data_IF_164560159490
#
_entry.id   IF_164560159490
#
_cell.length_a   1.000
_cell.length_b   1.000
_cell.length_c   1.000
_cell.angle_alpha   90.00
_cell.angle_beta   90.00
_cell.angle_gamma   90.00
#
_symmetry.space_group_name_H-M   'P 1'
#
loop_
_entity.id
_entity.type
_entity.pdbx_description
1 polymer ?
#
# COMPACT_ATOMS: atom_id res chain seq x y z
N UNK A 1 -21.62 -7.99 6.98
CA UNK A 1 -21.03 -7.41 6.51
C UNK A 1 -21.29 -7.18 5.08
N UNK A 2 -21.79 -6.47 4.41
CA UNK A 2 -21.67 -5.63 2.61
C UNK A 2 -20.25 -6.31 2.50
N UNK A 3 -19.84 -7.02 1.13
CA UNK A 3 -18.95 -7.17 0.63
C UNK A 3 -18.17 -5.79 0.05
N UNK A 4 -16.94 -5.35 -0.21
CA UNK A 4 -16.97 -3.82 -1.33
C UNK A 4 -15.75 -4.35 -2.25
N UNK A 5 -16.37 -3.66 -3.02
CA UNK A 5 -15.51 -3.63 -4.63
C UNK A 5 -14.00 -2.64 -4.15
N UNK A 6 -13.28 -3.28 -5.00
CA UNK A 6 -11.54 -2.78 -4.68
C UNK A 6 -11.72 -1.34 -4.94
N UNK A 7 -12.61 -0.68 -5.79
CA UNK A 7 -12.71 0.76 -6.14
C UNK A 7 -13.54 1.56 -5.22
N UNK A 8 -14.21 0.58 -4.37
CA UNK A 8 -15.26 1.48 -3.50
C UNK A 8 -14.42 2.30 -2.23
N UNK A 9 -12.57 1.47 -1.63
CA UNK A 9 -12.09 1.83 -1.14
C UNK A 9 -10.39 2.66 -2.00
N UNK A 10 -10.24 2.41 -2.63
CA UNK A 10 -9.62 2.83 -3.14
C UNK A 10 -8.76 4.05 -3.27
N UNK A 11 -7.51 4.60 -2.82
CA UNK A 11 -7.51 5.81 -2.12
C UNK A 11 -6.10 6.06 -3.15
N UNK A 12 -5.95 7.53 -3.05
CA UNK A 12 -4.81 8.05 -4.07
C UNK A 12 -4.33 9.57 -3.52
N UNK A 13 -2.88 9.30 -2.80
CA UNK A 13 -2.25 10.55 -2.26
C UNK A 13 -1.37 11.24 -2.99
N UNK A 14 -1.17 12.52 -3.33
CA UNK A 14 -0.43 13.25 -3.82
C UNK A 14 0.52 14.07 -3.00
N UNK A 15 1.69 14.28 -3.27
CA UNK A 15 2.42 15.54 -2.77
C UNK A 15 3.34 16.29 -3.01
N UNK A 16 4.47 17.48 -3.23
CA UNK A 16 5.08 17.78 -3.50
C UNK A 16 6.35 17.65 -2.62
N UNK A 17 7.49 17.16 -3.42
CA UNK A 17 8.40 16.53 -2.55
C UNK A 17 9.42 17.57 -1.94
N UNK A 18 9.25 18.21 -0.73
CA UNK A 18 9.85 18.93 -0.07
C UNK A 18 10.94 18.95 0.15
N UNK A 19 11.96 20.26 0.33
CA UNK A 19 13.49 19.94 0.77
C UNK A 19 13.67 19.14 1.91
N UNK A 20 12.71 19.34 2.68
CA UNK A 20 13.26 18.72 3.94
C UNK A 20 13.13 17.55 4.25
N UNK A 21 12.69 16.88 2.78
CA UNK A 21 12.49 15.39 2.66
C UNK A 21 13.57 14.74 2.05
N UNK A 22 14.83 15.55 1.63
CA UNK A 22 15.67 15.41 0.91
C UNK A 22 17.34 14.93 2.02
N UNK A 23 17.42 13.57 1.17
CA UNK A 23 19.23 13.40 2.13
C UNK A 23 20.19 13.95 1.63
N UNK A 24 21.37 13.95 2.26
CA UNK A 24 22.47 14.95 1.44
C UNK A 24 22.35 14.66 0.70
N UNK A 25 22.07 13.73 -0.56
CA UNK A 25 22.67 13.61 -1.42
C UNK A 25 21.34 14.57 -2.94
N UNK A 26 20.73 15.31 -1.85
CA UNK A 26 19.65 15.72 -2.50
C UNK A 26 18.69 15.09 -3.11
N UNK A 27 18.41 13.44 -3.09
CA UNK A 27 17.19 13.11 -3.43
C UNK A 27 16.88 12.55 -1.98
N UNK A 28 15.00 12.20 -2.31
CA UNK A 28 14.12 12.23 -1.47
C UNK A 28 14.34 10.96 -0.11
N UNK A 29 14.54 10.40 1.09
CA UNK A 29 15.05 10.13 1.88
C UNK A 29 13.59 8.41 1.57
N UNK A 30 14.39 7.23 1.13
CA UNK A 30 13.33 6.74 1.11
C UNK A 30 11.97 6.40 2.52
N UNK A 31 12.42 6.46 3.27
CA UNK A 31 11.36 6.61 4.48
C UNK A 31 10.99 7.22 4.78
N UNK A 32 10.99 8.87 3.74
CA UNK A 32 9.58 9.33 3.88
C UNK A 32 8.32 8.81 2.69
N UNK A 33 9.34 8.00 1.73
CA UNK A 33 8.02 6.92 0.76
C UNK A 33 7.47 6.37 1.26
N UNK A 34 8.18 5.56 2.17
CA UNK A 34 7.46 4.48 2.71
C UNK A 34 6.64 4.84 3.58
N UNK A 35 6.69 6.05 4.79
CA UNK A 35 5.62 6.95 5.34
C UNK A 35 4.56 7.11 4.41
N UNK A 36 4.90 7.54 3.22
CA UNK A 36 3.50 8.07 2.66
C UNK A 36 2.82 6.61 2.28
N UNK A 37 3.52 6.13 1.38
CA UNK A 37 3.18 4.49 1.10
C UNK A 37 2.16 3.71 2.52
N UNK A 38 2.30 3.97 3.73
CA UNK A 38 1.63 3.56 4.84
C UNK A 38 0.72 4.31 4.98
N UNK A 39 0.41 6.10 4.51
CA UNK A 39 -0.65 6.72 4.76
C UNK A 39 -1.26 6.64 4.01
N UNK A 40 -1.11 6.24 2.55
CA UNK A 40 -1.88 5.85 1.74
C UNK A 40 -2.63 4.38 1.86
N UNK A 41 -2.23 3.25 2.10
CA UNK A 41 -2.54 2.12 3.04
C UNK A 41 -3.87 2.38 3.83
N UNK A 42 -3.38 3.12 4.62
CA UNK A 42 -3.97 3.37 6.22
C UNK A 42 -5.85 3.95 5.61
N UNK A 43 -5.76 5.16 4.93
CA UNK A 43 -6.56 5.45 4.71
C UNK A 43 -7.52 4.16 3.37
N UNK A 44 -7.08 3.56 2.76
CA UNK A 44 -8.01 2.24 1.53
C UNK A 44 -8.11 1.17 2.77
N UNK A 45 -7.64 0.65 3.89
CA UNK A 45 -8.07 0.10 4.79
C UNK A 45 -8.88 0.52 5.55
N UNK A 46 -8.90 1.54 5.93
CA UNK A 46 -9.98 2.66 7.08
C UNK A 46 -11.44 2.33 5.42
N UNK A 47 -11.13 2.98 4.78
CA UNK A 47 -12.59 3.03 3.73
C UNK A 47 -13.14 1.64 3.85
N UNK A 48 -12.66 0.45 3.67
CA UNK A 48 -12.91 -1.05 3.36
C UNK A 48 -13.42 -1.37 4.80
N UNK A 49 -12.72 -0.91 5.85
CA UNK A 49 -13.22 -1.36 7.34
C UNK A 49 -13.96 -0.95 7.94
N UNK A 50 -13.76 0.57 7.59
CA UNK A 50 -14.53 1.85 8.31
C UNK A 50 -14.36 1.36 10.51
N UNK A 51 -13.38 1.12 10.71
CA UNK A 51 -12.83 0.78 11.94
C UNK A 51 -11.25 1.24 12.07
N UNK A 52 -10.71 1.54 13.49
CA UNK A 52 -9.65 1.23 13.44
C UNK A 52 -8.85 0.40 12.67
N UNK A 53 -7.74 0.63 12.24
CA UNK A 53 -6.77 -0.19 11.14
C UNK A 53 -5.31 0.19 11.82
N UNK A 54 -4.42 -1.15 11.81
CA UNK A 54 -3.24 -0.63 11.99
C UNK A 54 -2.35 -1.48 11.31
N UNK A 55 -0.86 -1.00 11.27
CA UNK A 55 -0.03 -1.62 9.79
C UNK A 55 0.96 -3.00 10.84
N UNK A 56 0.50 -4.17 10.00
CA UNK A 56 0.52 -5.54 10.71
C UNK A 56 2.34 -5.53 9.65
N UNK A 57 2.51 -5.45 8.70
CA UNK A 57 3.60 -5.71 7.43
C UNK A 57 3.87 -4.84 6.69
N UNK A 58 4.86 -4.52 6.13
CA UNK A 58 5.17 -4.01 4.71
C UNK A 58 6.27 -4.76 3.93
N UNK A 59 6.11 -5.21 2.72
CA UNK A 59 7.39 -5.94 2.06
C UNK A 59 8.31 -4.80 1.58
N UNK A 60 9.78 -5.24 1.79
CA UNK A 60 10.68 -4.68 0.83
C UNK A 60 10.55 -3.67 -0.55
N UNK A 61 10.37 -2.77 -0.61
CA UNK A 61 10.58 -1.95 -2.20
C UNK A 61 11.90 -1.42 -2.98
N UNK A 62 11.97 -2.45 -3.80
CA UNK A 62 12.95 -1.65 -4.54
C UNK A 62 12.69 -0.51 -5.44
N UNK A 63 13.54 0.45 -5.59
CA UNK A 63 13.01 1.59 -5.89
C UNK A 63 13.60 1.61 -7.46
N UNK A 64 13.29 1.84 -8.61
CA UNK A 64 13.35 1.91 -9.59
C UNK A 64 14.08 2.98 -9.96
N UNK A 65 13.75 4.18 -9.88
CA UNK A 65 14.15 5.82 -10.15
C UNK A 65 14.46 6.51 -8.72
N UNK A 66 15.29 7.25 -8.40
CA UNK A 66 15.51 8.23 -7.54
C UNK A 66 14.30 9.31 -7.37
N UNK A 67 13.71 9.85 -6.30
CA UNK A 67 12.76 10.95 -6.19
C UNK A 67 13.53 12.06 -5.59
N UNK A 68 13.14 13.22 -6.52
CA UNK A 68 14.17 14.47 -6.34
C UNK A 68 13.06 15.39 -5.54
N UNK A 69 13.35 16.29 -4.74
CA UNK A 69 13.15 17.67 -4.33
C UNK A 69 12.55 18.39 -5.79
N UNK A 70 11.11 18.21 -5.65
CA UNK A 70 10.05 19.46 -6.35
C UNK A 70 9.76 17.88 -7.22
N UNK A 71 9.91 17.07 -7.10
CA UNK A 71 8.79 15.74 -7.52
C UNK A 71 7.88 15.91 -7.12
N UNK A 72 6.37 15.31 -8.09
CA UNK A 72 5.04 15.61 -7.39
C UNK A 72 5.25 13.58 -6.81
N UNK A 73 4.98 13.40 -5.98
CA UNK A 73 4.53 11.59 -5.49
C UNK A 73 3.19 11.28 -5.44
N UNK A 74 2.78 10.55 -6.67
CA UNK A 74 1.56 10.09 -6.36
C UNK A 74 1.52 8.25 -5.75
N UNK A 75 0.72 8.12 -4.97
CA UNK A 75 0.69 6.55 -4.29
C UNK A 75 -0.68 6.57 -5.07
N UNK A 76 -0.73 5.28 -5.29
CA UNK A 76 -2.47 4.59 -5.67
C UNK A 76 -2.57 3.45 -4.96
N UNK A 77 -3.77 3.92 -3.74
CA UNK A 77 -3.63 2.14 -2.86
C UNK A 77 -4.85 1.69 -2.82
N UNK A 78 -4.59 0.57 -3.39
CA UNK A 78 -6.07 -0.98 -3.78
C UNK A 78 -5.75 -2.25 -2.77
N UNK A 79 -6.89 -2.75 -2.03
CA UNK A 79 -7.26 -3.84 -1.93
C UNK A 79 -7.26 -5.05 -2.41
N UNK A 80 -6.42 -5.75 -2.61
CA UNK A 80 -6.68 -6.84 -3.55
C UNK A 80 -7.20 -8.61 -3.34
N UNK A 81 -6.51 -8.07 -1.60
CA UNK A 81 -6.98 -9.29 -0.87
C UNK A 81 -7.70 -9.36 0.43
N UNK A 82 -8.51 -9.52 0.90
CA UNK A 82 -8.58 -9.90 2.71
C UNK A 82 -8.48 -11.03 3.51
N UNK A 83 -8.05 -10.83 4.52
CA UNK A 83 -8.79 -12.21 5.66
C UNK A 83 -9.64 -11.69 6.45
N UNK A 84 -9.80 -12.49 7.31
CA UNK A 84 -10.91 -12.21 7.93
C UNK A 84 -10.96 -11.15 9.13
N UNK A 85 -9.85 -10.50 9.03
CA UNK A 85 -9.19 -9.38 10.14
C UNK A 85 -8.88 -8.42 9.41
N UNK A 86 -7.57 -8.83 8.36
CA UNK A 86 -6.64 -8.21 7.61
C UNK A 86 -6.88 -7.97 6.02
N UNK A 87 -6.41 -7.15 5.98
CA UNK A 87 -6.61 -6.72 4.29
C UNK A 87 -4.84 -6.14 3.56
N UNK A 88 -4.90 -6.92 2.87
CA UNK A 88 -3.91 -6.60 1.55
C UNK A 88 -3.50 -5.76 0.51
N UNK A 89 -2.99 -4.66 0.73
CA UNK A 89 -3.01 -3.22 -0.07
C UNK A 89 -1.74 -3.24 -0.61
N UNK A 90 -1.59 -3.23 -2.19
CA UNK A 90 -0.85 -2.78 -2.99
C UNK A 90 -0.88 -1.24 -2.99
N UNK A 91 0.24 -0.67 -2.64
CA UNK A 91 0.76 1.10 -3.17
C UNK A 91 1.54 1.32 -4.18
N UNK A 92 0.94 1.85 -5.49
CA UNK A 92 1.69 1.79 -6.80
C UNK A 92 2.50 3.62 -6.37
N UNK A 93 3.73 3.62 -6.52
CA UNK A 93 4.45 5.14 -6.10
C UNK A 93 4.61 5.58 -7.64
N UNK A 94 4.52 6.52 -8.39
CA UNK A 94 4.71 7.25 -9.05
C UNK A 94 4.78 8.68 -9.25
N UNK A 95 6.33 9.23 -9.55
CA UNK A 95 6.92 10.65 -9.55
C UNK A 95 6.58 10.97 -10.33
N UNK A 96 6.46 12.75 -10.94
CA UNK A 96 5.67 13.28 -11.79
C UNK A 96 7.25 14.43 -11.97
N UNK A 97 8.04 14.10 -13.09
CA UNK A 97 9.42 15.00 -13.09
C UNK A 97 8.67 16.26 -13.58
N UNK A 98 8.18 17.41 -12.87
CA UNK A 98 7.30 18.69 -14.31
C UNK A 98 7.74 19.19 -14.43
N UNK A 99 9.58 19.93 -14.83
CA UNK A 99 10.62 20.12 -15.36
C UNK A 99 10.30 19.29 -16.45
N UNK A 100 10.36 18.02 -16.83
CA UNK A 100 10.83 16.90 -17.99
C UNK A 100 9.62 17.00 -18.35
N UNK A 101 8.16 17.34 -17.41
CA UNK A 101 6.84 16.73 -18.33
C UNK A 101 7.01 15.43 -18.28
N UNK A 102 7.00 14.44 -17.53
CA UNK A 102 7.36 13.02 -17.69
C UNK A 102 6.87 12.34 -15.89
N UNK A 103 6.26 11.50 -16.16
CA UNK A 103 5.68 10.34 -15.10
C UNK A 103 6.59 9.21 -15.25
N UNK A 104 7.21 8.96 -14.25
CA UNK A 104 7.55 7.72 -14.23
C UNK A 104 7.18 6.59 -12.87
N UNK A 105 7.54 5.42 -12.97
CA UNK A 105 7.14 4.24 -12.21
C UNK A 105 8.07 4.24 -10.92
N UNK A 106 8.22 4.18 -9.88
CA UNK A 106 8.83 4.18 -8.89
C UNK A 106 8.77 2.84 -8.67
N UNK A 107 7.90 2.02 -7.90
CA UNK A 107 7.99 0.88 -7.45
C UNK A 107 6.30 0.64 -6.86
N UNK A 108 6.05 -0.03 -5.97
CA UNK A 108 5.22 -0.95 -5.32
C UNK A 108 5.56 -1.22 -4.73
N UNK A 109 5.07 -1.03 -3.19
CA UNK A 109 4.76 -1.23 -1.70
C UNK A 109 3.43 -2.33 -1.55
N UNK A 110 3.90 -3.50 -0.71
CA UNK A 110 2.25 -4.03 -0.46
C UNK A 110 2.72 -4.33 1.00
N UNK A 111 1.54 -3.65 1.63
CA UNK A 111 1.31 -3.85 3.46
C UNK A 111 0.25 -4.58 3.48
N UNK A 112 0.24 -5.15 4.37
CA UNK A 112 -0.90 -5.86 5.31
C UNK A 112 -1.52 -4.84 6.71
N UNK A 113 -2.83 -4.72 6.77
CA UNK A 113 -3.16 -3.60 7.44
C UNK A 113 -4.03 -4.77 8.36
N UNK A 114 -4.45 -4.48 9.44
CA UNK A 114 -5.34 -5.24 10.46
C UNK A 114 -6.61 -4.32 11.19
N UNK A 115 -7.66 -4.85 11.11
CA UNK A 115 -8.98 -4.51 11.64
C UNK A 115 -8.78 -4.21 12.64
N UNK A 116 -8.70 -3.43 13.74
CA UNK A 116 -9.06 -3.44 15.47
C UNK A 116 -10.31 -2.76 15.97
N UNK A 117 -10.61 -3.45 16.70
CA UNK A 117 -11.69 -3.48 17.84
C UNK A 117 -11.34 -2.03 19.06
N UNK A 118 -12.14 -1.32 19.78
CA UNK A 118 -12.15 -0.35 20.66
C UNK A 118 -10.71 -1.10 21.42
N UNK A 119 -10.61 -2.02 21.67
CA UNK A 119 -10.09 -2.62 22.98
C UNK A 119 -8.32 -3.38 21.95
N UNK A 120 -8.15 -3.28 20.68
CA UNK A 120 -7.12 -2.95 20.07
C UNK A 120 -6.86 -4.77 19.98
N UNK A 121 -7.62 -5.54 20.12
CA UNK A 121 -7.96 -6.98 19.13
C UNK A 121 -8.45 -6.77 17.94
N UNK A 122 -8.03 -7.37 16.96
CA UNK A 122 -8.23 -8.09 15.48
C UNK A 122 -9.91 -8.23 15.49
N UNK A 123 -10.17 -7.58 14.61
CA UNK A 123 -11.59 -7.40 14.26
C UNK A 123 -12.10 -7.71 12.95
N UNK A 124 -13.08 -7.87 12.46
CA UNK A 124 -13.54 -8.73 11.55
C UNK A 124 -13.67 -7.73 10.00
N UNK A 125 -13.27 -7.85 8.67
CA UNK A 125 -13.64 -6.80 7.83
C UNK A 125 -14.56 -7.58 6.80
N UNK A 126 -15.71 -6.67 6.03
CA UNK A 126 -15.91 -7.02 4.81
C UNK A 126 -15.57 -7.70 4.24
N UNK A 127 -15.90 -8.48 3.28
CA UNK A 127 -15.19 -9.46 2.22
C UNK A 127 -15.28 -8.54 1.19
N UNK A 128 -14.02 -8.86 -0.05
CA UNK A 128 -13.89 -8.28 -1.25
C UNK A 128 -14.63 -8.67 -2.32
N UNK A 129 -14.83 -8.01 -3.01
CA UNK A 129 -15.59 -8.22 -4.63
C UNK A 129 -14.34 -7.75 -5.01
N UNK A 130 -13.97 -9.01 -6.50
CA UNK A 130 -13.05 -8.46 -7.53
C UNK A 130 -13.93 -8.31 -8.80
N UNK A 131 -13.99 -7.57 -9.46
CA UNK A 131 -14.67 -7.03 -10.68
C UNK A 131 -13.78 -7.46 -12.18
N UNK A 132 -12.61 -7.18 -11.71
CA UNK A 132 -12.14 -7.40 -13.44
C UNK A 132 -10.63 -8.04 -13.53
N UNK A 133 -10.39 -8.62 -14.76
CA UNK A 133 -9.23 -9.17 -14.76
C UNK A 133 -7.88 -9.19 -14.17
N UNK A 134 -7.25 -7.76 -14.18
CA UNK A 134 -6.76 -7.26 -13.25
C UNK A 134 -6.41 -7.72 -11.85
N UNK A 135 -7.80 -7.22 -10.87
CA UNK A 135 -8.09 -7.13 -9.94
C UNK A 135 -8.07 -8.72 -9.42
N UNK A 136 -8.26 -9.32 -10.50
CA UNK A 136 -7.82 -11.03 -9.94
C UNK A 136 -6.69 -11.57 -10.18
N UNK A 137 -6.14 -11.14 -11.11
CA UNK A 137 -4.52 -11.42 -11.73
C UNK A 137 -3.95 -11.06 -9.93
N UNK A 138 -4.04 -9.45 -10.06
CA UNK A 138 -3.67 -9.04 -8.37
C UNK A 138 -3.91 -9.71 -7.11
N UNK A 139 -4.82 -10.11 -7.27
CA UNK A 139 -5.47 -11.38 -5.94
C UNK A 139 -4.33 -12.36 -5.80
N UNK A 140 -4.39 -13.34 -6.27
CA UNK A 140 -3.69 -14.76 -6.50
C UNK A 140 -2.17 -14.23 -6.55
N UNK A 141 -1.81 -13.30 -6.86
CA UNK A 141 -0.36 -13.00 -6.86
C UNK A 141 -0.07 -12.04 -5.41
N UNK A 142 -1.07 -11.60 -4.94
CA UNK A 142 -0.62 -11.20 -3.16
C UNK A 142 -0.85 -12.36 -2.64
N UNK A 143 -1.79 -13.21 -2.86
CA UNK A 143 -1.88 -14.70 -1.91
C UNK A 143 -1.13 -15.64 -2.02
N UNK A 144 -0.34 -15.79 -3.19
CA UNK A 144 0.74 -16.43 -3.86
C UNK A 144 2.07 -16.01 -3.08
N UNK A 145 2.08 -14.56 -2.78
CA UNK A 145 3.58 -14.25 -2.03
C UNK A 145 3.15 -14.10 -0.63
N UNK A 146 1.79 -14.22 0.14
CA UNK A 146 1.36 -14.68 1.56
C UNK A 146 1.62 -16.24 1.74
N UNK A 147 1.17 -17.10 0.61
CA UNK A 147 1.33 -18.26 0.95
C UNK A 147 3.13 -19.35 1.06
N UNK A 148 3.68 -18.28 0.38
CA UNK A 148 5.38 -18.47 0.58
C UNK A 148 5.85 -17.67 1.89
N UNK A 149 5.42 -16.55 2.30
CA UNK A 149 5.97 -16.22 3.47
C UNK A 149 5.59 -17.10 5.07
N UNK A 150 4.26 -17.39 4.96
CA UNK A 150 4.03 -18.55 5.71
C UNK A 150 4.81 -19.71 5.98
N UNK A 151 4.89 -20.31 4.30
CA UNK A 151 5.48 -21.68 4.40
C UNK A 151 6.78 -21.39 4.55
N UNK A 152 7.60 -20.15 5.00
CA UNK A 152 8.66 -19.85 5.11
C UNK A 152 9.13 -20.00 6.84
N UNK A 153 8.47 -19.29 7.28
CA UNK A 153 8.01 -19.37 8.42
C UNK A 153 7.79 -20.57 9.19
N UNK A 154 6.85 -21.03 8.55
CA UNK A 154 6.82 -22.65 9.03
C UNK A 154 8.09 -23.51 8.73
N UNK A 155 8.52 -23.88 7.87
CA UNK A 155 10.07 -23.85 7.51
C UNK A 155 11.24 -23.45 8.69
N UNK A 156 11.31 -22.38 8.71
CA UNK A 156 12.08 -22.73 9.78
C UNK A 156 12.09 -22.08 11.21
N UNK A 157 10.28 -22.21 11.34
CA UNK A 157 10.38 -22.83 13.07
C UNK A 157 10.06 -24.36 13.61
#
# INVERSE_FOLDING_TARGET
MRKKSVSESAATLSEVMMPMYANHYGSVHGGVILKLADEAAFVAASRHAKKNVVGASMDHIEFKYPVNVGDVLTLFASIYHVGRTSMDVEVRIQAEKIKEGKKVDIGSAYLTMVAIDEKGRPTRVPGLILKTKEEIEKNKEIRQKRERREGKIKSNG
#
